data_IF_328101831373
#
_entry.id   IF_328101831373
#
_cell.length_a   1.000
_cell.length_b   1.000
_cell.length_c   1.000
_cell.angle_alpha   90.00
_cell.angle_beta   90.00
_cell.angle_gamma   90.00
#
_symmetry.space_group_name_H-M   'P 1'
#
loop_
_entity.id
_entity.type
_entity.pdbx_description
1 polymer ?
#
# COMPACT_ATOMS: atom_id res chain seq x y z
N UNK A 1 0.68 4.43 42.87
CA UNK A 1 1.52 3.39 42.61
C UNK A 1 1.30 4.49 40.78
N UNK A 2 2.38 5.25 40.58
CA UNK A 2 1.94 5.71 39.38
C UNK A 2 2.84 5.33 38.00
N UNK A 3 2.30 5.18 37.33
CA UNK A 3 2.23 4.41 36.01
C UNK A 3 3.09 5.63 35.18
N UNK A 4 4.27 5.15 35.14
CA UNK A 4 5.32 6.31 34.29
C UNK A 4 4.91 5.83 32.89
N UNK A 5 4.32 7.22 32.80
CA UNK A 5 4.40 7.53 31.16
C UNK A 5 5.68 7.91 30.66
N UNK A 6 7.07 7.07 30.38
CA UNK A 6 8.13 7.45 29.82
C UNK A 6 7.52 7.45 28.23
N UNK A 7 7.48 8.34 27.53
CA UNK A 7 7.31 8.51 26.11
C UNK A 7 8.88 8.33 25.75
N UNK A 8 9.39 7.62 25.21
CA UNK A 8 10.95 8.11 24.48
C UNK A 8 10.99 9.16 24.13
N UNK A 9 12.67 9.90 24.21
CA UNK A 9 12.67 11.10 23.40
C UNK A 9 12.41 10.52 21.63
N UNK A 10 13.07 9.32 21.36
CA UNK A 10 12.39 8.86 19.94
C UNK A 10 11.05 9.26 19.45
N UNK A 11 10.30 8.56 20.42
CA UNK A 11 8.30 8.86 19.95
C UNK A 11 8.34 10.00 19.81
N UNK A 12 8.81 11.04 20.96
CA UNK A 12 8.24 12.35 20.92
C UNK A 12 9.21 13.11 19.66
N UNK A 13 10.17 12.60 19.13
CA UNK A 13 10.67 13.31 18.10
C UNK A 13 9.60 13.26 16.82
N UNK A 14 9.31 11.69 16.69
CA UNK A 14 8.35 10.74 15.94
C UNK A 14 7.14 11.98 15.64
N UNK A 15 6.66 12.11 17.10
CA UNK A 15 5.39 12.52 17.07
C UNK A 15 5.76 14.03 16.38
N UNK A 16 6.59 15.07 17.17
CA UNK A 16 6.64 16.32 16.85
C UNK A 16 6.76 16.80 15.00
N UNK A 17 7.96 15.42 14.67
CA UNK A 17 7.60 15.44 12.76
C UNK A 17 6.54 14.98 12.17
N UNK A 18 5.55 14.32 12.87
CA UNK A 18 3.86 14.10 12.10
C UNK A 18 3.48 15.38 12.65
N UNK A 19 3.34 15.80 13.66
CA UNK A 19 2.61 17.33 13.63
C UNK A 19 3.20 17.92 12.79
N UNK A 20 4.50 18.61 12.23
CA UNK A 20 5.15 19.35 11.19
C UNK A 20 4.37 19.13 10.02
N UNK A 21 4.40 17.91 9.50
CA UNK A 21 3.63 17.18 8.24
C UNK A 21 2.10 17.44 7.93
N UNK A 22 1.57 17.53 9.00
CA UNK A 22 -0.23 18.04 9.40
C UNK A 22 -0.50 19.49 9.42
N UNK A 23 0.35 20.29 9.84
CA UNK A 23 0.45 21.90 9.80
C UNK A 23 1.39 22.58 8.98
N UNK A 24 1.72 21.69 7.70
CA UNK A 24 2.57 22.28 6.58
C UNK A 24 1.60 23.50 5.47
N UNK A 25 0.33 23.15 5.94
CA UNK A 25 -0.75 24.04 5.05
C UNK A 25 -1.10 23.23 3.39
N UNK A 26 -0.80 22.20 3.50
CA UNK A 26 -0.47 21.35 2.14
C UNK A 26 -1.86 20.19 1.85
N UNK A 27 -2.49 19.61 2.86
CA UNK A 27 -3.80 19.03 3.49
C UNK A 27 -4.87 19.32 3.41
N UNK A 28 -5.92 18.50 3.03
CA UNK A 28 -7.03 19.31 3.41
C UNK A 28 -7.37 18.34 5.08
N UNK A 29 -8.73 19.35 5.28
CA UNK A 29 -8.83 19.15 7.11
C UNK A 29 -9.53 17.70 7.10
N UNK A 30 -10.03 17.23 6.01
CA UNK A 30 -10.62 15.69 5.85
C UNK A 30 -8.99 14.63 6.05
N UNK A 31 -7.96 15.26 4.94
CA UNK A 31 -6.63 14.62 4.88
C UNK A 31 -6.25 14.74 6.88
N UNK A 32 -5.97 16.17 6.79
CA UNK A 32 -5.57 16.36 8.52
C UNK A 32 -5.93 15.37 9.29
N UNK A 33 -7.71 15.52 9.76
CA UNK A 33 -8.24 14.99 10.55
C UNK A 33 -7.71 13.33 10.50
N UNK A 34 -7.80 12.47 9.24
CA UNK A 34 -7.69 11.06 9.84
C UNK A 34 -6.09 10.71 10.12
N UNK A 35 -5.57 11.71 9.32
CA UNK A 35 -3.65 11.39 9.26
C UNK A 35 -3.77 11.76 11.23
N UNK A 36 -4.19 12.50 11.66
CA UNK A 36 -4.06 12.97 12.78
C UNK A 36 -4.65 11.78 14.11
N UNK A 37 -5.52 11.11 13.95
CA UNK A 37 -6.13 10.15 14.47
C UNK A 37 -5.25 8.98 14.30
N UNK A 38 -4.12 8.25 13.17
CA UNK A 38 -3.32 7.31 13.09
C UNK A 38 -2.21 8.08 13.66
N UNK A 39 -1.82 9.08 13.80
CA UNK A 39 -0.82 9.59 14.66
C UNK A 39 -0.84 9.26 16.55
N UNK A 40 -1.81 9.59 16.53
CA UNK A 40 -2.19 9.20 18.12
C UNK A 40 -2.80 8.01 18.34
N UNK A 41 -2.93 7.13 17.22
CA UNK A 41 -2.66 5.68 17.10
C UNK A 41 -1.06 5.20 17.76
N UNK A 42 -0.22 6.01 17.30
CA UNK A 42 1.16 5.87 17.01
C UNK A 42 1.53 5.24 16.00
N UNK A 43 1.05 5.36 14.93
CA UNK A 43 1.38 4.74 13.58
C UNK A 43 2.94 4.95 13.38
N UNK A 44 3.64 4.09 12.69
CA UNK A 44 4.95 4.12 12.31
C UNK A 44 5.74 5.57 11.42
N UNK A 45 6.43 6.09 11.81
CA UNK A 45 6.42 7.73 11.43
C UNK A 45 7.02 7.67 10.06
N UNK A 46 7.70 6.37 9.18
CA UNK A 46 7.83 6.20 8.00
C UNK A 46 6.74 6.14 6.73
N UNK A 47 5.80 5.08 8.03
CA UNK A 47 4.52 4.87 6.65
C UNK A 47 3.79 6.11 6.55
N UNK A 48 3.15 6.88 8.06
CA UNK A 48 2.68 8.18 8.12
C UNK A 48 3.57 9.44 7.17
N UNK A 49 4.95 9.20 7.05
CA UNK A 49 5.34 10.37 6.10
C UNK A 49 5.13 9.85 4.78
N UNK A 50 4.76 8.96 4.25
CA UNK A 50 4.14 8.30 2.91
C UNK A 50 2.86 8.45 2.28
N UNK A 51 1.75 8.23 3.22
CA UNK A 51 0.42 8.40 3.64
C UNK A 51 0.23 9.77 3.93
N UNK A 52 1.32 10.74 4.09
CA UNK A 52 0.56 12.49 4.82
C UNK A 52 1.25 13.19 3.07
N UNK A 53 0.58 12.71 2.04
CA UNK A 53 0.89 13.00 0.67
C UNK A 53 -0.38 13.53 0.09
N UNK A 54 -0.19 15.02 -0.09
CA UNK A 54 -1.49 15.70 -0.67
C UNK A 54 -2.18 15.24 -1.80
N UNK A 55 -1.26 14.47 -2.64
CA UNK A 55 -1.91 13.96 -4.24
C UNK A 55 -2.81 12.55 -3.78
N UNK A 56 -2.64 11.93 -2.55
CA UNK A 56 -3.30 10.51 -2.23
C UNK A 56 -5.33 11.40 -2.52
N UNK A 57 -6.26 10.51 -2.53
CA UNK A 57 -7.65 10.85 -2.04
C UNK A 57 -7.31 10.59 -0.71
N UNK A 58 -9.05 11.14 0.17
CA UNK A 58 -9.18 10.94 1.07
C UNK A 58 -9.24 9.15 1.45
N UNK A 59 -9.99 8.66 0.61
CA UNK A 59 -10.40 7.21 0.88
C UNK A 59 -9.18 6.56 0.77
N UNK A 60 -8.08 6.76 -0.10
CA UNK A 60 -6.93 6.08 -0.23
C UNK A 60 -6.32 6.07 0.77
N UNK A 61 -6.37 7.17 1.65
CA UNK A 61 -5.88 7.50 2.54
C UNK A 61 -6.24 6.67 3.99
N UNK A 62 -7.47 6.39 3.81
CA UNK A 62 -8.23 5.48 5.15
C UNK A 62 -7.24 4.10 4.66
N UNK A 63 -7.81 3.60 3.66
CA UNK A 63 -6.94 2.38 3.55
C UNK A 63 -5.92 1.81 3.66
N UNK A 64 -5.12 2.92 3.04
CA UNK A 64 -3.80 2.90 3.69
C UNK A 64 -3.00 3.14 4.91
N UNK A 65 -3.91 3.19 5.61
CA UNK A 65 -3.39 3.87 6.97
C UNK A 65 -4.21 2.37 7.86
N UNK A 66 -5.28 1.69 7.87
CA UNK A 66 -5.84 0.39 7.85
C UNK A 66 -4.63 -0.56 7.78
N UNK A 67 -3.97 -0.42 6.27
CA UNK A 67 -3.02 -1.18 6.19
C UNK A 67 -1.73 -1.38 6.56
N UNK A 68 -1.04 0.17 6.81
CA UNK A 68 0.06 0.40 7.97
C UNK A 68 0.22 -0.42 9.18
N UNK A 69 -0.83 -0.32 9.60
CA UNK A 69 -1.18 -1.07 10.85
C UNK A 69 -0.82 -2.40 10.84
N UNK A 70 -0.92 -3.14 9.46
CA UNK A 70 -1.20 -4.62 9.65
C UNK A 70 0.19 -5.16 8.64
N UNK A 71 0.94 -4.64 7.63
CA UNK A 71 1.94 -4.93 6.69
C UNK A 71 3.16 -3.85 7.82
N UNK A 72 3.79 -5.25 8.45
CA UNK A 72 4.98 -4.52 9.08
C UNK A 72 6.20 -4.35 7.89
N UNK A 73 6.45 -4.98 6.82
CA UNK A 73 6.85 -4.91 5.37
C UNK A 73 6.88 -3.20 5.22
N UNK A 74 7.90 -2.62 5.14
CA UNK A 74 7.57 -1.15 4.86
C UNK A 74 8.02 -1.07 3.40
N UNK A 75 9.10 -2.11 2.58
CA UNK A 75 8.79 -1.95 0.53
C UNK A 75 8.13 -2.59 0.52
N UNK A 76 7.34 -3.32 1.17
CA UNK A 76 5.83 -3.82 0.52
C UNK A 76 5.01 -2.84 0.68
N UNK A 77 5.03 -1.99 1.46
CA UNK A 77 3.59 -0.87 1.71
C UNK A 77 4.50 0.15 0.75
N UNK A 78 5.19 0.74 0.28
CA UNK A 78 5.68 1.73 -0.35
C UNK A 78 5.39 1.38 -1.84
N UNK A 79 5.10 0.33 -2.37
CA UNK A 79 4.18 -0.06 -3.22
C UNK A 79 3.04 -0.14 -3.60
N UNK A 80 1.99 -0.46 -2.32
CA UNK A 80 1.19 -0.02 -1.92
C UNK A 80 0.90 1.40 -1.79
N UNK A 81 1.40 2.31 -1.32
CA UNK A 81 1.33 3.23 -0.92
C UNK A 81 1.72 4.75 -2.38
N UNK A 82 1.17 4.16 -3.58
CA UNK A 82 1.11 4.82 -5.06
C UNK A 82 -0.29 6.30 -5.12
N UNK A 83 0.13 7.06 -5.15
CA UNK A 83 -1.29 8.18 -5.31
C UNK A 83 -2.20 7.68 -6.64
N UNK A 84 -1.18 7.10 -7.46
CA UNK A 84 -1.57 6.83 -9.08
C UNK A 84 -2.55 5.32 -9.03
N UNK A 85 -2.89 4.79 -7.59
CA UNK A 85 -3.59 3.93 -7.47
C UNK A 85 -4.74 3.63 -6.71
N UNK A 86 -6.20 3.46 -7.78
CA UNK A 86 -6.97 3.53 -7.13
C UNK A 86 -7.87 2.43 -6.03
N UNK A 87 -8.35 3.46 -5.17
CA UNK A 87 -8.63 2.83 -3.79
C UNK A 87 -8.90 1.21 -3.88
N UNK A 88 -9.81 0.65 -4.61
CA UNK A 88 -10.00 -0.48 -4.64
C UNK A 88 -8.68 -1.63 -5.04
N UNK A 89 -7.84 -0.97 -5.94
CA UNK A 89 -6.69 -1.70 -6.03
C UNK A 89 -5.84 -1.75 -4.49
N UNK A 90 -5.49 -0.86 -4.15
CA UNK A 90 -4.95 -1.01 -3.12
C UNK A 90 -5.67 -1.75 -1.78
N UNK A 91 -6.92 -1.76 -1.48
CA UNK A 91 -7.56 -3.19 -1.11
C UNK A 91 -7.53 -4.48 -1.49
N UNK A 92 -7.90 -4.70 -2.76
CA UNK A 92 -7.14 -5.71 -3.48
C UNK A 92 -6.00 -6.35 -3.66
N UNK A 93 -5.12 -5.48 -3.65
CA UNK A 93 -3.29 -6.06 -3.61
C UNK A 93 -2.86 -6.61 -2.19
N UNK A 94 -3.72 -5.50 -1.00
CA UNK A 94 -3.37 -5.71 -0.01
C UNK A 94 -4.31 -7.15 0.46
N UNK A 95 -5.27 -7.49 0.08
CA UNK A 95 -5.90 -8.82 0.62
C UNK A 95 -5.13 -9.79 -0.07
N UNK A 96 -4.37 -10.02 -1.23
CA UNK A 96 -3.74 -10.26 -1.60
C UNK A 96 -2.55 -10.69 -1.17
N UNK A 97 -1.84 -10.18 -0.71
CA UNK A 97 -0.46 -10.17 -0.32
C UNK A 97 -1.01 -10.31 1.72
N UNK A 98 -1.67 -10.55 1.95
CA UNK A 98 -2.45 -11.25 3.30
C UNK A 98 -2.69 -12.45 3.22
N UNK A 99 -3.16 -12.83 1.47
CA UNK A 99 -3.68 -14.38 1.34
C UNK A 99 -2.76 -15.26 0.68
N UNK A 100 -1.37 -14.34 0.23
CA UNK A 100 -0.78 -14.92 -0.56
C UNK A 100 1.18 -14.46 0.02
N UNK A 101 1.47 -15.31 0.45
CA UNK A 101 3.26 -14.62 0.65
C UNK A 101 3.67 -14.06 -0.38
N UNK A 102 3.50 -13.02 -0.90
CA UNK A 102 4.39 -12.49 -1.55
C UNK A 102 5.08 -11.93 -1.42
N UNK A 103 6.34 -12.39 -2.69
CA UNK A 103 7.63 -11.15 -2.52
C UNK A 103 7.06 -9.79 -2.89
N UNK A 104 8.40 -8.78 -2.55
CA UNK A 104 8.61 -7.52 -2.74
C UNK A 104 8.42 -7.34 -4.13
N UNK A 105 9.08 -8.11 -5.08
CA UNK A 105 8.89 -8.19 -6.35
C UNK A 105 7.77 -8.31 -7.25
N UNK A 106 6.98 -9.44 -6.64
CA UNK A 106 5.32 -9.38 -7.05
C UNK A 106 4.35 -8.44 -6.87
N UNK A 107 4.71 -7.51 -5.63
CA UNK A 107 4.07 -6.47 -5.19
C UNK A 107 4.64 -5.49 -6.17
N UNK A 108 5.23 -5.16 -5.98
CA UNK A 108 6.16 -3.95 -6.73
C UNK A 108 5.08 -4.36 -8.74
N UNK A 109 5.46 -5.34 -8.76
CA UNK A 109 4.92 -5.92 -10.35
C UNK A 109 3.32 -5.60 -10.65
N UNK A 110 2.80 -5.77 -9.45
CA UNK A 110 1.29 -6.13 -9.08
C UNK A 110 0.68 -4.71 -9.13
N UNK A 111 1.47 -3.59 -8.33
CA UNK A 111 0.78 -2.81 -8.26
C UNK A 111 1.25 -1.60 -9.11
N UNK A 112 1.48 -1.62 -10.71
CA UNK A 112 1.70 -1.09 -11.79
C UNK A 112 -0.03 -0.13 -11.75
N UNK A 113 -0.08 0.63 -12.06
CA UNK A 113 -1.85 1.26 -11.93
C UNK A 113 -2.27 0.97 -13.16
N UNK A 114 -1.85 0.54 -14.30
CA UNK A 114 -2.12 0.83 -15.60
C UNK A 114 -2.61 -0.80 -15.81
N UNK A 115 -2.36 -1.92 -14.75
CA UNK A 115 -3.29 -2.57 -14.84
C UNK A 115 -4.45 -2.64 -14.34
N UNK A 116 -5.27 -3.23 -15.27
CA UNK A 116 -7.14 -3.27 -15.10
C UNK A 116 -7.43 -4.47 -14.14
N UNK A 117 -8.38 -4.13 -13.36
CA UNK A 117 -8.77 -5.47 -11.97
C UNK A 117 -8.71 -6.82 -13.09
N UNK A 118 -9.17 -7.26 -14.28
CA UNK A 118 -9.16 -8.50 -14.88
C UNK A 118 -7.63 -8.79 -15.09
N UNK A 119 -6.90 -7.86 -15.58
CA UNK A 119 -5.61 -8.39 -15.86
C UNK A 119 -4.86 -9.14 -14.28
N UNK A 120 -5.04 -7.80 -13.18
CA UNK A 120 -4.62 -8.44 -12.21
C UNK A 120 -5.17 -9.63 -11.68
N UNK A 121 -6.35 -10.30 -11.30
CA UNK A 121 -7.30 -11.76 -11.62
C UNK A 121 -6.36 -12.74 -12.31
N UNK A 122 -5.56 -12.42 -13.53
CA UNK A 122 -5.21 -13.40 -14.37
C UNK A 122 -3.78 -13.76 -13.85
N UNK A 123 -3.12 -12.51 -13.60
CA UNK A 123 -1.82 -12.14 -12.53
C UNK A 123 -2.02 -13.32 -10.98
N UNK A 124 -2.86 -13.12 -10.48
CA UNK A 124 -3.27 -13.67 -9.04
C UNK A 124 -3.33 -15.41 -9.15
N UNK A 125 -4.12 -15.52 -11.10
CA UNK A 125 -4.86 -16.94 -10.67
C UNK A 125 -2.92 -17.53 -11.26
N UNK A 126 -2.30 -17.10 -12.06
CA UNK A 126 -0.64 -17.38 -12.41
C UNK A 126 -0.15 -18.04 -11.10
N UNK A 127 -0.14 -16.57 -10.22
CA UNK A 127 0.43 -16.96 -8.76
C UNK A 127 -0.21 -17.92 -8.28
N UNK A 128 -1.49 -18.51 -8.08
CA UNK A 128 -1.83 -19.63 -7.14
C UNK A 128 -1.79 -20.91 -8.12
N UNK A 129 -1.44 -20.61 -9.31
CA UNK A 129 -1.19 -22.03 -10.16
C UNK A 129 0.75 -22.37 -9.95
N UNK A 130 0.84 -21.47 -8.81
CA UNK A 130 2.58 -21.43 -8.40
C UNK A 130 3.15 -21.44 -9.85
N UNK A 131 2.54 -20.56 -10.97
CA UNK A 131 3.56 -19.99 -12.31
C UNK A 131 4.74 -19.29 -11.84
N UNK A 132 6.23 -19.84 -12.47
CA UNK A 132 7.55 -18.70 -11.84
C UNK A 132 7.19 -17.57 -12.11
N UNK A 133 7.85 -16.52 -11.48
CA UNK A 133 7.75 -14.94 -11.73
C UNK A 133 8.64 -14.21 -12.98
N UNK A 134 9.42 -15.36 -13.12
CA UNK A 134 9.42 -15.03 -14.83
C UNK A 134 9.31 -14.88 -15.65
N UNK A 135 8.39 -15.98 -15.29
CA UNK A 135 6.99 -16.21 -16.91
C UNK A 135 5.81 -15.31 -16.34
N UNK A 136 5.47 -14.89 -15.06
CA UNK A 136 4.66 -13.58 -14.70
C UNK A 136 4.98 -12.60 -15.21
N UNK A 137 6.44 -12.41 -14.75
CA UNK A 137 7.08 -10.83 -15.36
C UNK A 137 6.66 -10.45 -16.98
N UNK A 138 7.04 -12.07 -17.69
CA UNK A 138 7.49 -11.41 -19.22
C UNK A 138 6.09 -11.53 -20.00
N UNK A 139 4.72 -12.07 -18.68
CA UNK A 139 3.65 -11.93 -19.33
C UNK A 139 2.52 -10.49 -18.91
N UNK A 140 3.06 -10.06 -17.62
CA UNK A 140 2.79 -8.61 -17.51
C UNK A 140 2.88 -7.56 -18.11
N UNK A 141 2.11 -7.49 -18.69
CA UNK A 141 2.48 -6.50 -19.59
C UNK A 141 1.13 -5.77 -19.94
N UNK A 142 0.83 -4.49 -19.38
CA UNK A 142 -0.60 -3.62 -19.11
C UNK A 142 -1.17 -3.25 -20.63
N UNK A 143 0.11 -3.12 -21.71
CA UNK A 143 -0.58 -3.00 -22.73
C UNK A 143 -1.47 -3.51 -23.62
N UNK A 144 -1.17 -4.93 -23.32
CA UNK A 144 -2.17 -6.19 -23.98
C UNK A 144 -2.89 -6.87 -22.80
N UNK A 145 -4.33 -7.16 -23.73
CA UNK A 145 -5.70 -7.57 -23.00
C UNK A 145 -5.43 -8.65 -22.31
N UNK A 146 -6.28 -9.19 -20.83
CA UNK A 146 -6.32 -9.98 -20.14
C UNK A 146 -6.24 -11.54 -20.83
N UNK A 147 -7.12 -11.40 -21.83
CA UNK A 147 -7.20 -12.88 -22.49
C UNK A 147 -5.72 -13.12 -23.31
N UNK A 148 -5.39 -12.45 -23.70
CA UNK A 148 -3.79 -12.39 -23.94
C UNK A 148 -2.97 -13.05 -23.09
N UNK A 149 -2.87 -12.34 -21.81
CA UNK A 149 -2.09 -12.65 -20.84
C UNK A 149 -2.46 -14.51 -19.98
N UNK A 150 -4.01 -14.27 -20.20
CA UNK A 150 -4.09 -15.64 -19.80
C UNK A 150 -3.58 -16.94 -20.62
N UNK A 151 -3.81 -16.72 -22.20
CA UNK A 151 -3.06 -17.91 -23.09
C UNK A 151 -1.23 -18.44 -23.00
N UNK A 152 -0.89 -16.34 -22.48
CA UNK A 152 0.61 -16.51 -21.93
C UNK A 152 1.16 -17.61 -20.73
N UNK A 153 0.10 -17.54 -19.89
CA UNK A 153 0.14 -17.54 -18.68
C UNK A 153 -0.34 -18.89 -18.02
N UNK A 154 -1.18 -19.77 -19.40
CA UNK A 154 -1.80 -20.89 -19.28
C UNK A 154 -3.02 -20.87 -17.82
N UNK A 155 -3.37 -19.64 -17.67
CA UNK A 155 -4.21 -20.10 -16.79
C UNK A 155 -5.69 -19.83 -17.46
N UNK A 156 -6.18 -20.60 -18.25
CA UNK A 156 -7.40 -20.90 -19.24
C UNK A 156 -8.25 -22.11 -18.11
#
# INVERSE_FOLDING_TARGET
MAVSNTTSLSDKKAKDEGLDLLFNGKLSVSQISVLKDALEKGIKIDYFKLIANPNFKFSSMCVLLEIAFEIEDFGIFQHLANPKLEVYKISYLADLIKSNELTEEYVKLLSNPKFTVVQLGVLEDAIKKNVSFDYVKRAADPSINAAKMAVLLGTK
#
